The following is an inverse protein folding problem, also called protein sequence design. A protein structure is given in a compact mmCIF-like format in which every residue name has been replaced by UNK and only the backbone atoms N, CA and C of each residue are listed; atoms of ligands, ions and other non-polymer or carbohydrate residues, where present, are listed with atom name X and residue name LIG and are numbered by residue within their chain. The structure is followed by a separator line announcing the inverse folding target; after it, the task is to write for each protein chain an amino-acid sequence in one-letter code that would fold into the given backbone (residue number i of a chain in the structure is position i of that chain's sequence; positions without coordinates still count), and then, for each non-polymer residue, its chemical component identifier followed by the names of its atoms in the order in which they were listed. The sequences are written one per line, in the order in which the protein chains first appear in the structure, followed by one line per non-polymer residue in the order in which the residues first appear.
data_IF_592090823950
#
_entry.id   IF_592090823950
#
_cell.length_a   1.000
_cell.length_b   1.000
_cell.length_c   1.000
_cell.angle_alpha   90.00
_cell.angle_beta   90.00
_cell.angle_gamma   90.00
#
_symmetry.space_group_name_H-M   'P 1'
#
loop_
_entity.id
_entity.type
_entity.pdbx_description
1 polymer ?
#
# COMPACT_ATOMS: atom_id res chain seq x y z
N UNK A 1 22.78 -12.73 12.89
CA UNK A 1 21.88 -12.23 13.67
C UNK A 1 20.54 -11.30 12.78
N UNK A 2 19.45 -11.96 13.26
CA UNK A 2 18.26 -11.77 12.99
C UNK A 2 17.88 -10.37 13.91
N UNK A 3 18.05 -9.10 13.00
CA UNK A 3 17.42 -7.84 13.71
C UNK A 3 15.99 -7.57 12.85
N UNK A 4 14.65 -7.80 13.51
CA UNK A 4 14.06 -7.82 13.08
C UNK A 4 13.04 -6.16 13.17
N UNK A 5 13.15 -5.25 12.30
CA UNK A 5 12.71 -3.75 12.36
C UNK A 5 11.32 -4.30 12.16
N UNK A 6 10.46 -3.75 13.15
CA UNK A 6 8.94 -3.77 13.39
C UNK A 6 8.12 -2.07 13.00
N UNK A 7 7.63 -2.53 12.42
CA UNK A 7 6.42 -0.90 12.45
C UNK A 7 5.36 -1.43 12.27
N UNK A 8 4.54 -1.11 13.32
CA UNK A 8 3.15 -1.11 13.25
C UNK A 8 2.41 -0.11 13.64
N UNK A 9 1.65 0.83 12.24
CA UNK A 9 0.80 2.02 12.18
C UNK A 9 -0.38 1.83 11.97
N UNK A 10 -1.50 1.73 13.45
CA UNK A 10 -2.80 2.08 13.31
C UNK A 10 -3.61 3.52 12.95
N UNK A 11 -4.37 3.78 11.71
CA UNK A 11 -4.52 4.64 11.46
C UNK A 11 -6.17 4.86 11.66
N UNK A 12 -7.19 5.36 12.05
CA UNK A 12 -8.57 5.82 11.67
C UNK A 12 -8.57 7.30 10.68
N UNK A 13 -8.88 6.28 9.44
CA UNK A 13 -9.02 7.19 8.24
C UNK A 13 -10.29 7.48 8.16
N UNK A 14 -11.07 8.59 7.96
CA UNK A 14 -12.25 9.25 7.25
C UNK A 14 -12.12 9.37 5.61
N UNK A 15 -10.94 10.16 5.07
CA UNK A 15 -11.01 10.74 3.93
C UNK A 15 -9.62 10.10 3.37
N UNK A 16 -9.17 10.44 1.92
CA UNK A 16 -8.52 9.71 1.06
C UNK A 16 -7.46 10.79 0.47
N UNK A 17 -6.47 10.80 -0.05
CA UNK A 17 -5.81 11.96 -0.97
C UNK A 17 -5.33 10.57 -2.13
N UNK A 18 -4.61 11.24 -3.28
CA UNK A 18 -3.50 10.10 -3.82
C UNK A 18 -2.50 9.70 -3.39
N UNK A 19 -1.91 9.74 -2.02
CA UNK A 19 -0.78 9.37 -1.26
C UNK A 19 -1.92 9.63 0.27
N UNK A 20 -2.12 8.38 0.72
CA UNK A 20 -2.89 8.81 1.95
C UNK A 20 -2.03 8.00 3.44
N UNK A 21 -0.96 7.57 2.95
CA UNK A 21 -0.16 6.65 4.33
C UNK A 21 1.23 6.84 3.77
N UNK A 22 2.17 8.14 4.77
CA UNK A 22 3.54 7.43 4.13
C UNK A 22 4.77 7.54 5.81
N UNK A 23 5.17 6.78 5.92
CA UNK A 23 6.22 5.88 6.93
C UNK A 23 7.44 6.14 6.29
N UNK A 24 8.06 7.47 7.59
CA UNK A 24 9.66 6.86 7.72
C UNK A 24 9.96 5.53 8.56
N UNK A 25 10.90 4.61 8.15
CA UNK A 25 11.69 3.92 8.98
C UNK A 25 13.00 3.78 8.43
N UNK A 26 13.56 2.90 9.51
CA UNK A 26 15.47 2.56 8.89
C UNK A 26 15.38 1.46 8.25
N UNK A 27 16.16 0.95 7.52
CA UNK A 27 16.77 -0.36 7.01
C UNK A 27 17.91 -0.73 8.18
N UNK A 28 18.48 -1.64 8.58
CA UNK A 28 19.66 -1.62 9.49
C UNK A 28 20.42 -2.24 8.28
N UNK A 29 20.04 -3.50 7.71
CA UNK A 29 20.45 -3.92 6.40
C UNK A 29 20.59 -4.09 5.36
N UNK A 30 21.79 -3.85 4.29
CA UNK A 30 21.74 -4.50 2.67
C UNK A 30 21.35 -5.74 2.69
N UNK A 31 20.92 -6.08 1.84
CA UNK A 31 20.30 -7.45 1.27
C UNK A 31 19.00 -8.17 2.07
N UNK A 32 18.71 -7.45 2.78
CA UNK A 32 16.99 -7.80 3.51
C UNK A 32 15.91 -7.47 2.39
N UNK A 33 14.56 -7.59 2.61
CA UNK A 33 13.89 -7.62 2.44
C UNK A 33 12.72 -6.57 2.87
N UNK A 34 11.94 -5.66 2.51
CA UNK A 34 11.15 -5.17 3.32
C UNK A 34 9.69 -6.17 2.90
N UNK A 35 8.89 -6.55 4.12
CA UNK A 35 7.80 -6.94 3.62
C UNK A 35 6.52 -6.07 4.46
N UNK A 36 5.83 -5.57 3.24
CA UNK A 36 4.58 -4.55 3.62
C UNK A 36 3.27 -4.57 3.79
N UNK A 37 2.31 -5.18 4.85
CA UNK A 37 0.92 -5.32 4.70
C UNK A 37 0.58 -3.94 5.04
N UNK A 38 -0.44 -4.21 4.16
CA UNK A 38 -1.47 -2.53 4.05
C UNK A 38 -3.27 -3.61 4.64
N UNK A 39 -3.92 -2.80 5.33
CA UNK A 39 -5.39 -3.69 5.80
C UNK A 39 -6.35 -2.21 5.96
N UNK A 40 -6.98 -2.36 5.02
CA UNK A 40 -7.99 -1.33 5.61
C UNK A 40 -9.29 -1.58 4.78
N UNK A 41 -10.07 -0.64 4.86
CA UNK A 41 -11.56 -0.49 4.12
C UNK A 41 -11.24 0.15 2.77
N UNK A 42 -11.45 -0.49 1.78
CA UNK A 42 -11.78 0.02 0.26
C UNK A 42 -12.64 -0.05 -0.31
N UNK A 43 -12.54 1.37 -0.77
CA UNK A 43 -13.91 2.01 -1.59
C UNK A 43 -13.90 2.69 -2.98
N UNK A 44 -14.45 2.44 -4.01
CA UNK A 44 -14.61 3.24 -5.20
C UNK A 44 -15.96 3.55 -5.22
N UNK A 45 -16.35 4.75 -6.39
CA UNK A 45 -17.61 4.85 -6.56
C UNK A 45 -17.09 5.55 -7.89
N UNK A 46 -17.93 5.09 -8.74
CA UNK A 46 -17.99 5.58 -10.33
C UNK A 46 -18.76 3.90 -11.20
N UNK A 47 -18.47 5.08 -12.26
CA UNK A 47 -19.64 4.24 -13.65
C UNK A 47 -17.76 3.61 -14.22
N UNK A 48 -17.56 2.30 -15.11
CA UNK A 48 -16.39 1.73 -15.08
C UNK A 48 -15.56 2.37 -15.30
N UNK A 49 -14.84 2.11 -13.69
CA UNK A 49 -13.61 2.85 -13.24
C UNK A 49 -12.68 2.07 -12.99
N UNK A 50 -11.13 1.91 -12.81
CA UNK A 50 -10.29 1.31 -12.16
C UNK A 50 -9.46 1.82 -10.79
N UNK A 51 -9.40 1.98 -9.84
CA UNK A 51 -8.41 2.15 -8.62
C UNK A 51 -7.42 0.89 -8.20
N UNK A 52 -6.07 2.14 -8.29
CA UNK A 52 -5.46 1.13 -7.61
C UNK A 52 -4.71 1.74 -6.44
N UNK A 53 -4.48 0.78 -5.44
CA UNK A 53 -3.71 0.97 -4.65
C UNK A 53 -2.53 0.21 -4.59
N UNK A 54 -1.34 0.75 -4.25
CA UNK A 54 0.15 0.57 -4.51
C UNK A 54 0.42 1.20 -3.60
N UNK A 55 1.98 0.30 -3.47
CA UNK A 55 3.01 0.90 -2.44
C UNK A 55 4.43 1.43 -3.12
N UNK A 56 4.83 2.71 -2.56
CA UNK A 56 6.05 3.17 -2.63
C UNK A 56 7.18 3.36 -1.81
N UNK A 57 8.33 2.86 -2.41
CA UNK A 57 9.91 3.28 -1.50
C UNK A 57 10.12 4.26 -1.70
N UNK A 58 10.43 5.92 -0.81
CA UNK A 58 11.21 6.48 -1.47
C UNK A 58 10.47 7.01 -2.91
N UNK A 59 8.90 6.93 -2.65
CA UNK A 59 8.52 7.84 -4.11
C UNK A 59 8.26 6.63 -5.40
N UNK A 60 9.24 6.16 -5.23
CA UNK A 60 9.20 4.57 -6.44
C UNK A 60 8.03 3.44 -5.79
N UNK A 61 7.62 2.92 -6.89
CA UNK A 61 7.59 1.53 -7.02
C UNK A 61 8.26 0.36 -6.88
N UNK A 62 8.10 -0.91 -6.22
CA UNK A 62 9.14 -2.07 -5.88
C UNK A 62 8.99 -2.42 -7.12
N UNK A 63 10.50 -2.68 -7.73
CA UNK A 63 11.20 -3.54 -9.07
C UNK A 63 11.62 -4.36 -8.47
N UNK A 64 11.87 -5.02 -7.51
CA UNK A 64 12.46 -6.06 -7.01
C UNK A 64 11.91 -6.80 -5.95
N UNK A 65 11.12 -8.05 -6.53
CA UNK A 65 11.25 -8.60 -7.85
C UNK A 65 9.48 -7.46 -8.89
N UNK A 66 8.91 -7.28 -8.14
CA UNK A 66 7.38 -7.07 -8.66
C UNK A 66 6.35 -5.64 -7.76
N UNK A 67 6.07 -4.96 -8.66
CA UNK A 67 5.01 -4.07 -7.70
C UNK A 67 4.01 -4.36 -6.92
N UNK A 68 3.92 -4.21 -5.50
CA UNK A 68 3.08 -4.38 -4.30
C UNK A 68 1.67 -3.36 -4.33
N UNK A 69 0.58 -4.17 -5.21
CA UNK A 69 -0.30 -3.68 -5.29
C UNK A 69 -1.81 -4.66 -5.59
N UNK A 70 -2.99 -3.60 -5.47
CA UNK A 70 -3.93 -4.32 -5.27
C UNK A 70 -4.80 -3.52 -6.82
N UNK A 71 -5.67 -3.78 -7.35
CA UNK A 71 -6.93 -3.76 -8.11
C UNK A 71 -8.48 -3.33 -7.76
N UNK A 72 -9.11 -2.53 -8.02
CA UNK A 72 -10.48 -2.71 -8.01
C UNK A 72 -11.00 -2.15 -9.14
N UNK A 73 -11.88 -2.95 -9.79
CA UNK A 73 -12.54 -2.52 -10.88
C UNK A 73 -14.02 -2.70 -10.51
N UNK A 74 -14.90 -0.99 -11.13
CA UNK A 74 -16.04 -0.89 -10.68
C UNK A 74 -17.39 -1.03 -11.81
N UNK A 75 -17.81 -1.93 -12.29
CA UNK A 75 -18.62 -1.99 -13.89
C UNK A 75 -19.66 -0.73 -13.52
N UNK A 76 -20.30 -0.45 -12.60
CA UNK A 76 -21.56 0.36 -12.70
C UNK A 76 -21.63 1.26 -11.13
N UNK A 77 -22.38 2.70 -11.05
CA UNK A 77 -22.46 3.40 -9.80
C UNK A 77 -22.82 2.96 -9.25
N UNK A 78 -23.83 2.25 -9.45
CA UNK A 78 -24.85 1.56 -7.92
C UNK A 78 -23.73 0.43 -7.21
N UNK A 79 -22.25 -0.18 -7.50
CA UNK A 79 -21.92 -0.76 -6.73
C UNK A 79 -21.62 -0.46 -5.76
N UNK A 80 -22.21 -0.27 -4.28
CA UNK A 80 -21.62 0.89 -3.67
C UNK A 80 -21.28 0.19 -2.06
N UNK A 81 -20.25 -0.69 -2.30
CA UNK A 81 -19.65 -1.51 -1.43
C UNK A 81 -18.44 -0.68 -0.90
N UNK A 82 -17.92 -0.74 0.45
CA UNK A 82 -16.88 -0.59 1.17
C UNK A 82 -16.54 -2.27 1.91
N UNK A 83 -15.45 -2.38 1.38
CA UNK A 83 -14.88 -3.65 1.21
C UNK A 83 -13.66 -3.87 2.24
N UNK A 84 -13.11 -4.70 2.68
CA UNK A 84 -11.95 -4.70 3.62
C UNK A 84 -10.93 -5.28 2.48
N UNK A 85 -9.70 -4.97 2.49
CA UNK A 85 -8.67 -4.69 1.19
C UNK A 85 -7.67 -5.05 2.19
N UNK A 86 -6.64 -6.09 1.58
CA UNK A 86 -5.44 -6.59 1.80
C UNK A 86 -3.99 -6.44 0.83
N UNK A 87 -3.23 -5.99 0.99
CA UNK A 87 -1.88 -5.75 0.21
C UNK A 87 -1.30 -6.52 1.16
N UNK A 88 -0.27 -7.21 0.75
CA UNK A 88 0.92 -7.79 1.24
C UNK A 88 2.03 -7.85 0.31
N UNK A 89 2.96 -7.88 0.01
CA UNK A 89 4.36 -7.83 -0.42
C UNK A 89 5.82 -7.63 0.03
N UNK A 90 7.01 -8.32 -0.68
CA UNK A 90 8.37 -8.14 0.29
C UNK A 90 8.90 -6.98 -1.56
N UNK A 91 9.70 -6.15 -0.90
CA UNK A 91 10.59 -5.47 -2.09
C UNK A 91 11.87 -5.70 -1.66
N UNK A 92 12.65 -6.11 -2.41
CA UNK A 92 14.29 -6.55 -2.47
C UNK A 92 14.73 -5.14 -2.65
N UNK A 93 16.34 -5.10 -2.74
CA UNK A 93 17.45 -4.36 -3.34
C UNK A 93 16.82 -2.73 -2.84
N UNK A 94 16.52 -2.66 -1.71
CA UNK A 94 15.92 -1.28 -1.41
C UNK A 94 17.54 -0.92 0.13
N UNK A 95 17.93 -0.28 -0.04
CA UNK A 95 19.17 0.20 0.28
C UNK A 95 19.03 0.26 1.61
N UNK A 96 20.16 0.16 2.52
CA UNK A 96 20.50 0.72 3.87
C UNK A 96 20.01 1.82 4.45
N UNK A 97 19.65 2.01 5.28
CA UNK A 97 19.07 3.69 5.93
C UNK A 97 17.76 3.98 5.94
N UNK A 98 17.10 5.54 5.98
CA UNK A 98 16.02 5.95 6.02
C UNK A 98 15.40 5.63 4.31
N UNK A 99 14.05 5.03 4.82
CA UNK A 99 13.29 4.68 3.84
C UNK A 99 11.75 5.17 4.12
N UNK A 100 10.94 6.22 3.47
CA UNK A 100 9.45 6.54 3.24
C UNK A 100 9.11 5.38 2.67
N UNK A 101 8.07 5.04 3.23
CA UNK A 101 6.68 3.48 2.64
C UNK A 101 5.90 4.27 2.83
N UNK A 102 4.87 4.55 1.51
CA UNK A 102 3.96 4.72 1.36
C UNK A 102 2.85 3.76 0.50
N UNK A 103 1.49 3.98 1.43
CA UNK A 103 0.86 3.57 0.29
C UNK A 103 -0.36 4.70 -0.25
N UNK A 104 -0.79 4.48 -1.48
CA UNK A 104 -1.09 5.23 -2.75
C UNK A 104 -2.38 4.90 -3.44
N UNK A 105 -3.06 5.25 -3.86
CA UNK A 105 -4.21 5.54 -4.97
C UNK A 105 -4.02 6.10 -5.75
N UNK A 106 -4.07 5.24 -6.69
CA UNK A 106 -3.98 5.97 -8.62
C UNK A 106 -4.87 5.49 -9.37
N UNK A 107 -5.18 6.02 -10.58
CA UNK A 107 -5.92 4.93 -11.48
C UNK A 107 -5.24 3.76 -12.36
N UNK A 108 -5.97 2.82 -12.63
CA UNK A 108 -5.65 1.72 -13.58
C UNK A 108 -5.22 2.50 -14.61
N UNK A 109 -3.70 1.97 -15.70
CA UNK A 109 -3.59 2.58 -16.48
C UNK A 109 -4.54 2.27 -17.80
N UNK A 110 -4.85 3.38 -18.77
CA UNK A 110 -6.09 3.19 -19.71
C UNK A 110 -7.29 3.96 -19.05
N UNK A 111 -7.91 3.98 -17.73
CA UNK A 111 -8.93 4.46 -17.09
C UNK A 111 -8.92 5.82 -16.82
N UNK A 112 -9.95 6.27 -16.85
CA UNK A 112 -10.07 8.04 -16.79
C UNK A 112 -9.83 8.24 -14.88
N UNK A 113 -10.12 9.16 -14.18
CA UNK A 113 -10.20 9.44 -12.93
C UNK A 113 -11.55 9.26 -12.38
N UNK A 114 -11.49 8.93 -11.20
CA UNK A 114 -12.07 8.36 -10.24
C UNK A 114 -12.14 8.65 -8.54
N UNK A 115 -12.98 8.57 -7.96
CA UNK A 115 -12.77 8.89 -6.46
C UNK A 115 -12.68 7.24 -5.83
N UNK A 116 -11.25 7.09 -5.62
CA UNK A 116 -11.10 5.89 -4.31
C UNK A 116 -10.95 6.61 -2.70
N UNK A 117 -11.37 5.50 -2.11
CA UNK A 117 -11.64 5.55 -0.81
C UNK A 117 -11.02 5.03 0.42
N UNK A 118 -10.98 5.40 1.54
CA UNK A 118 -9.89 3.87 2.24
C UNK A 118 -10.49 4.51 3.42
N UNK A 119 -10.28 3.20 4.56
CA UNK A 119 -10.90 3.55 6.10
C UNK A 119 -12.37 4.06 6.84
N UNK A 120 -13.27 4.10 5.55
CA UNK A 120 -14.63 4.67 5.97
C UNK A 120 -15.03 3.74 7.42
N UNK A 121 -15.35 4.70 8.59
CA UNK A 121 -15.84 4.42 9.70
C UNK A 121 -14.76 2.93 10.39
N UNK A 122 -13.61 2.83 10.08
CA UNK A 122 -12.34 1.55 10.40
C UNK A 122 -10.95 1.98 10.56
N UNK A 123 -10.23 1.24 11.44
CA UNK A 123 -9.38 1.17 10.91
C UNK A 123 -8.37 0.82 10.33
N UNK A 124 -7.37 1.69 9.33
CA UNK A 124 -6.60 0.86 8.14
C UNK A 124 -4.95 0.66 9.04
N UNK A 125 -4.52 -0.28 9.00
CA UNK A 125 -3.17 -0.61 9.37
C UNK A 125 -2.06 -1.15 8.33
N UNK A 126 -0.94 -0.48 8.83
CA UNK A 126 0.54 -0.82 7.75
C UNK A 126 1.33 -1.23 8.89
N UNK A 127 1.61 -2.70 8.32
CA UNK A 127 2.85 -2.91 8.83
C UNK A 127 4.14 -3.67 7.85
N UNK A 128 4.91 -3.03 8.40
CA UNK A 128 6.06 -2.96 7.46
C UNK A 128 7.53 -3.76 8.65
N UNK A 129 7.97 -4.67 7.98
CA UNK A 129 9.03 -5.28 8.78
C UNK A 129 10.65 -5.54 7.74
N UNK A 130 11.48 -5.60 8.60
CA UNK A 130 12.70 -5.95 7.37
C UNK A 130 12.56 -7.14 7.75
N UNK A 131 12.86 -8.27 6.79
CA UNK A 131 12.89 -9.62 6.77
C UNK A 131 14.42 -10.68 5.77
N UNK A 132 14.70 -11.60 6.46
CA UNK A 132 15.91 -12.07 5.63
C UNK A 132 15.03 -12.54 3.77
N UNK A 133 15.45 -11.94 2.86
CA UNK A 133 15.18 -12.18 1.16
C UNK A 133 14.45 -13.39 1.18
N UNK A 134 13.20 -13.70 0.84
CA UNK A 134 12.78 -14.68 0.25
C UNK A 134 13.90 -15.80 -0.23
N UNK A 135 13.42 -16.59 -0.09
CA UNK A 135 13.94 -18.17 -1.09
C UNK A 135 12.98 -18.54 -2.14
#
# INVERSE_FOLDING_TARGET
KNHESFLLINLLLIYFASVFLGLHLRQDEDGTALRVVYQGNIYVRCDKCCKRWFVTFNGAECSGPLPIDVVVWIRNKDEDNHRPGAIEGYCENIHKGRIRVAINIGNCPGYRDSDGYTGWNSVSRLIIEEVPKPQ
#
